data_IF_609546670474
#
_entry.id   IF_609546670474
#
_cell.length_a   1.000
_cell.length_b   1.000
_cell.length_c   1.000
_cell.angle_alpha   90.00
_cell.angle_beta   90.00
_cell.angle_gamma   90.00
#
_symmetry.space_group_name_H-M   'P 1'
#
loop_
_entity.id
_entity.type
_entity.pdbx_description
1 polymer ?
#
# COMPACT_ATOMS: atom_id res chain seq x y z
N UNK A 1 -13.00 -17.38 26.15
CA UNK A 1 -11.57 -16.92 26.19
C UNK A 1 -10.95 -16.70 25.20
N UNK A 2 -11.44 -15.71 24.06
CA UNK A 2 -10.53 -15.09 22.80
C UNK A 2 -9.55 -14.96 22.67
N UNK A 3 -8.18 -14.87 22.96
CA UNK A 3 -7.11 -14.22 22.35
C UNK A 3 -7.57 -13.39 21.58
N UNK A 4 -7.73 -12.38 21.76
CA UNK A 4 -7.68 -10.91 20.47
C UNK A 4 -6.31 -10.96 19.98
N UNK A 5 -5.93 -10.47 18.75
CA UNK A 5 -4.58 -10.17 18.13
C UNK A 5 -4.35 -9.10 18.26
N UNK A 6 -3.81 -8.82 19.44
CA UNK A 6 -3.17 -7.39 19.83
C UNK A 6 -1.83 -7.35 19.83
N UNK A 7 -1.10 -8.36 18.58
CA UNK A 7 0.12 -8.47 18.87
C UNK A 7 0.97 -7.41 18.26
N UNK A 8 0.22 -6.64 16.90
CA UNK A 8 -0.02 -5.69 16.31
C UNK A 8 0.93 -4.64 16.48
N UNK A 9 1.05 -4.17 17.70
CA UNK A 9 1.51 -2.94 18.37
C UNK A 9 2.12 -2.56 19.29
N UNK A 10 2.82 -3.81 20.34
CA UNK A 10 3.55 -4.33 21.37
C UNK A 10 4.90 -4.25 20.48
N UNK A 11 5.61 -3.42 19.94
CA UNK A 11 6.87 -3.33 18.99
C UNK A 11 7.24 -2.35 19.60
N UNK A 12 8.07 -2.24 20.78
CA UNK A 12 8.89 -1.06 21.56
C UNK A 12 9.73 -2.21 22.31
N UNK A 13 11.29 -2.17 21.67
CA UNK A 13 11.98 -2.79 22.01
C UNK A 13 12.27 -4.50 21.90
N UNK A 14 12.89 -4.27 20.96
CA UNK A 14 13.95 -5.55 20.62
C UNK A 14 14.05 -5.53 18.97
N UNK A 15 15.74 -4.96 19.00
CA UNK A 15 15.87 -4.36 17.80
C UNK A 15 16.68 -4.89 16.25
N UNK A 16 17.03 -6.39 17.27
CA UNK A 16 17.52 -7.47 16.46
C UNK A 16 17.20 -7.98 15.20
N UNK A 17 15.71 -8.29 15.32
CA UNK A 17 14.94 -9.26 14.22
C UNK A 17 13.33 -9.02 13.86
N UNK A 18 13.85 -7.73 13.19
CA UNK A 18 12.25 -7.26 13.00
C UNK A 18 12.37 -7.37 10.97
N UNK A 19 10.94 -7.58 10.58
CA UNK A 19 11.19 -7.88 8.97
C UNK A 19 11.26 -6.15 8.72
N UNK A 20 12.26 -5.79 7.75
CA UNK A 20 12.70 -4.45 7.03
C UNK A 20 10.97 -3.84 6.71
N UNK A 21 10.45 -4.44 6.28
CA UNK A 21 8.99 -3.75 5.73
C UNK A 21 8.45 -3.16 7.16
N UNK A 22 8.55 -3.60 8.67
CA UNK A 22 8.20 -2.95 9.52
C UNK A 22 9.43 -1.79 10.36
N UNK A 23 10.68 -2.05 10.04
CA UNK A 23 11.61 -1.38 10.78
C UNK A 23 11.58 -0.23 9.80
N UNK A 24 11.25 -0.13 8.69
CA UNK A 24 11.88 1.21 7.48
C UNK A 24 10.20 1.74 7.38
N UNK A 25 9.20 1.02 8.35
CA UNK A 25 7.96 2.06 8.29
C UNK A 25 8.09 3.02 8.33
N UNK A 26 7.22 4.40 7.75
CA UNK A 26 7.73 5.21 8.15
C UNK A 26 6.72 5.84 9.56
N UNK A 27 6.99 6.46 10.42
CA UNK A 27 6.13 6.96 11.70
C UNK A 27 5.64 7.97 12.11
N UNK A 28 6.37 9.00 11.33
CA UNK A 28 5.60 10.59 10.90
C UNK A 28 5.99 11.04 9.52
N UNK A 29 5.20 12.13 9.34
CA UNK A 29 4.94 12.92 8.13
C UNK A 29 5.87 13.42 7.76
N UNK A 30 7.33 13.58 8.47
CA UNK A 30 8.81 13.85 7.75
C UNK A 30 9.50 12.39 7.58
N UNK A 31 8.83 11.70 8.07
CA UNK A 31 9.78 10.09 7.23
C UNK A 31 9.56 9.76 5.95
N UNK A 32 8.10 9.96 5.46
CA UNK A 32 8.05 9.73 3.75
C UNK A 32 8.85 10.78 3.06
N UNK A 33 9.55 10.11 2.36
CA UNK A 33 10.20 10.52 0.61
C UNK A 33 9.57 11.54 -0.04
N UNK A 34 7.98 10.80 -0.01
CA UNK A 34 7.59 11.35 -1.51
C UNK A 34 6.23 11.95 -1.19
N UNK A 35 6.24 12.58 0.69
CA UNK A 35 5.00 13.18 0.63
C UNK A 35 4.61 14.38 0.01
N UNK A 36 3.61 14.80 -0.65
CA UNK A 36 3.29 16.18 -1.12
C UNK A 36 3.13 17.04 0.01
N UNK A 37 3.57 18.37 0.36
CA UNK A 37 3.63 19.25 1.30
C UNK A 37 2.12 19.59 1.92
N UNK A 38 1.09 19.53 0.20
CA UNK A 38 -0.34 20.25 0.22
C UNK A 38 -0.92 19.22 1.33
N UNK A 39 -0.47 17.79 0.78
CA UNK A 39 -1.59 16.95 1.75
C UNK A 39 -0.99 16.60 3.10
N UNK A 40 -0.04 16.98 3.49
CA UNK A 40 0.65 17.00 4.49
C UNK A 40 -0.12 17.95 5.39
N UNK A 41 0.00 19.58 4.59
CA UNK A 41 -0.71 20.58 5.26
C UNK A 41 -2.22 20.06 5.91
N UNK A 42 -2.90 20.09 4.60
CA UNK A 42 -4.49 19.41 4.33
C UNK A 42 -4.62 18.52 5.83
N UNK A 43 -3.71 16.86 5.88
CA UNK A 43 -4.02 16.24 7.09
C UNK A 43 -3.56 17.06 8.22
N UNK A 44 -3.34 17.92 8.72
CA UNK A 44 -2.68 18.51 9.86
C UNK A 44 -3.63 19.20 10.03
N UNK A 45 -4.60 20.30 9.20
CA UNK A 45 -5.53 20.77 9.33
C UNK A 45 -6.88 19.94 9.69
N UNK A 46 -7.39 18.72 9.35
CA UNK A 46 -8.50 17.83 9.72
C UNK A 46 -8.03 17.26 11.18
N UNK A 47 -6.48 16.89 11.40
CA UNK A 47 -6.09 16.53 13.09
C UNK A 47 -6.75 17.88 13.84
N UNK A 48 -6.39 19.03 13.39
CA UNK A 48 -7.02 20.42 14.15
C UNK A 48 -8.25 20.01 14.40
N UNK A 49 -8.84 20.15 13.38
CA UNK A 49 -10.10 20.53 13.29
C UNK A 49 -11.02 19.40 13.66
N UNK A 50 -10.14 18.57 14.61
CA UNK A 50 -10.71 16.83 15.10
C UNK A 50 -11.70 16.10 14.11
N UNK A 51 -11.44 16.55 12.70
CA UNK A 51 -12.33 15.32 11.79
C UNK A 51 -11.39 14.72 10.90
N UNK A 52 -11.20 13.25 10.96
CA UNK A 52 -10.58 12.45 10.30
C UNK A 52 -11.22 11.25 9.56
N UNK A 53 -12.39 11.51 8.80
CA UNK A 53 -13.29 10.91 7.95
C UNK A 53 -12.56 11.25 7.26
N UNK A 54 -11.43 10.32 6.57
CA UNK A 54 -10.66 10.17 5.48
C UNK A 54 -10.40 8.69 4.88
N UNK A 55 -10.59 8.65 3.54
CA UNK A 55 -10.18 7.58 2.32
C UNK A 55 -8.94 7.98 1.72
N UNK A 56 -8.04 7.08 2.30
CA UNK A 56 -6.88 7.08 1.03
C UNK A 56 -6.76 6.01 -0.35
N UNK A 57 -6.86 6.83 -1.16
CA UNK A 57 -6.43 6.49 -2.81
C UNK A 57 -5.29 6.47 -3.16
N UNK A 58 -4.77 5.09 -3.26
CA UNK A 58 -3.38 4.89 -4.13
C UNK A 58 -3.00 3.58 -4.58
N UNK A 59 -2.04 3.85 -5.66
CA UNK A 59 -1.84 2.21 -6.02
C UNK A 59 -1.37 1.27 -4.66
N UNK A 60 -0.93 -0.05 -4.77
CA UNK A 60 -0.54 -1.25 -3.88
C UNK A 60 0.82 -0.75 -3.92
N UNK A 61 0.96 -1.06 -2.31
CA UNK A 61 2.82 -0.59 -1.91
C UNK A 61 2.62 0.94 -2.09
N UNK A 62 2.13 1.74 -2.67
CA UNK A 62 1.94 3.20 -2.00
C UNK A 62 2.75 4.19 -1.28
N UNK A 63 2.37 2.97 0.29
CA UNK A 63 2.42 3.77 1.73
C UNK A 63 1.06 3.79 2.07
N UNK A 64 -0.04 3.68 1.77
CA UNK A 64 -1.33 4.15 2.21
C UNK A 64 -1.32 3.30 3.70
N UNK A 65 -1.44 2.21 4.12
CA UNK A 65 -1.71 1.68 4.88
C UNK A 65 -0.43 2.65 6.30
N UNK A 66 1.21 2.83 5.84
CA UNK A 66 1.94 3.70 6.40
C UNK A 66 1.40 5.14 7.01
N UNK A 67 1.00 5.74 6.00
CA UNK A 67 0.06 6.85 6.47
C UNK A 67 -0.84 6.65 7.42
N UNK A 68 -1.78 6.07 7.21
CA UNK A 68 -2.73 6.13 8.53
C UNK A 68 -2.01 5.96 9.22
N UNK A 69 -1.04 5.21 9.68
CA UNK A 69 -0.45 5.23 10.96
C UNK A 69 -0.50 6.30 11.45
N UNK A 70 0.78 6.99 10.75
CA UNK A 70 1.34 8.21 10.78
C UNK A 70 0.66 9.06 11.29
N UNK A 71 -1.15 9.70 10.63
CA UNK A 71 -1.97 10.11 11.09
C UNK A 71 -2.63 9.83 11.83
N UNK A 72 -2.50 8.57 12.40
CA UNK A 72 -2.88 8.03 14.00
C UNK A 72 -1.99 8.68 15.42
N UNK A 73 -0.53 8.69 14.76
CA UNK A 73 0.17 8.68 15.95
C UNK A 73 0.37 10.54 16.18
N UNK A 74 0.24 11.04 15.08
CA UNK A 74 0.22 12.78 15.06
C UNK A 74 -1.15 13.25 15.79
N UNK A 75 -2.10 12.27 15.09
CA UNK A 75 -3.39 12.88 16.27
C UNK A 75 -3.65 12.38 17.64
N UNK A 76 -2.66 11.37 18.16
CA UNK A 76 -2.99 10.85 19.88
C UNK A 76 -1.42 11.72 20.51
N UNK A 77 -0.58 11.37 19.57
CA UNK A 77 0.38 11.86 20.37
C UNK A 77 1.17 10.97 21.22
N UNK A 78 1.47 11.68 22.16
CA UNK A 78 2.41 10.72 23.53
C UNK A 78 0.89 9.86 24.17
N UNK A 79 -0.16 10.10 23.86
CA UNK A 79 -1.69 9.79 24.38
C UNK A 79 -1.71 8.26 23.61
N UNK A 80 -0.99 7.55 22.67
CA UNK A 80 -1.45 6.78 22.12
C UNK A 80 -1.49 5.64 22.97
N UNK A 81 -3.25 5.16 22.42
CA UNK A 81 -3.56 4.06 23.52
C UNK A 81 -4.09 3.11 22.10
N UNK A 82 -3.58 1.74 21.94
CA UNK A 82 -4.05 0.61 21.05
C UNK A 82 -5.92 0.29 21.18
N UNK A 83 -5.91 0.72 22.70
CA UNK A 83 -7.63 0.21 22.65
C UNK A 83 -8.40 0.90 22.02
N UNK A 84 -8.03 2.26 21.95
CA UNK A 84 -8.84 3.67 21.01
C UNK A 84 -8.85 2.99 19.67
N UNK A 85 -8.16 2.25 19.04
CA UNK A 85 -7.69 2.08 17.86
C UNK A 85 -8.32 0.43 17.45
N UNK A 86 -9.74 0.62 16.84
CA UNK A 86 -10.21 -0.40 16.04
C UNK A 86 -9.70 -0.96 14.34
N UNK A 87 -8.92 -1.74 14.56
CA UNK A 87 -8.16 -2.03 13.38
C UNK A 87 -9.25 -3.30 12.82
N UNK A 88 -10.02 -3.03 11.34
CA UNK A 88 -10.26 -3.91 10.87
C UNK A 88 -9.73 -4.71 9.37
N UNK A 89 -9.42 -5.66 9.44
CA UNK A 89 -8.64 -6.67 8.07
C UNK A 89 -10.11 -6.43 7.18
N UNK A 90 -10.02 -6.78 5.96
CA UNK A 90 -10.55 -6.64 4.87
C UNK A 90 -10.37 -8.20 4.55
N UNK A 91 -9.10 -8.43 4.73
CA UNK A 91 -8.91 -9.60 4.00
C UNK A 91 -9.00 -11.12 5.10
N UNK A 92 -9.78 -10.75 6.38
CA UNK A 92 -10.21 -11.39 7.23
C UNK A 92 -11.56 -12.09 6.82
N UNK A 93 -12.02 -12.84 6.11
CA UNK A 93 -13.62 -13.63 6.11
C UNK A 93 -14.13 -13.21 7.40
N UNK A 94 -14.47 -12.53 7.59
CA UNK A 94 -15.00 -12.07 8.93
C UNK A 94 -16.67 -11.58 8.41
N UNK A 95 -17.69 -12.53 8.64
CA UNK A 95 -19.20 -12.39 8.14
C UNK A 95 -19.63 -10.35 8.22
N UNK A 96 -20.79 -10.76 7.42
CA UNK A 96 -21.10 -9.45 7.92
C UNK A 96 -21.50 -9.01 9.58
N UNK A 97 -21.94 -9.84 10.34
CA UNK A 97 -22.12 -10.05 11.83
C UNK A 97 -20.89 -9.52 12.53
N UNK A 98 -20.36 -9.81 12.17
CA UNK A 98 -18.37 -9.05 12.89
C UNK A 98 -18.67 -7.45 12.39
N UNK A 99 -18.54 -7.34 11.44
CA UNK A 99 -18.61 -5.62 11.09
C UNK A 99 -19.60 -4.83 12.26
N UNK A 100 -20.83 -5.60 12.03
CA UNK A 100 -22.01 -4.94 12.76
C UNK A 100 -21.86 -4.94 14.18
N UNK A 101 -21.37 -5.89 15.03
CA UNK A 101 -21.75 -6.37 16.12
C UNK A 101 -20.30 -5.86 16.93
N UNK A 102 -19.42 -6.32 16.56
CA UNK A 102 -17.91 -5.44 17.31
C UNK A 102 -17.32 -4.03 17.11
N UNK A 103 -17.78 -3.60 15.26
CA UNK A 103 -18.04 -2.01 15.63
C UNK A 103 -18.84 -1.41 15.66
N UNK A 104 -19.70 -1.81 16.14
CA UNK A 104 -21.00 -1.48 17.02
C UNK A 104 -20.48 -0.82 18.27
N UNK A 105 -20.53 -2.17 18.79
CA UNK A 105 -20.05 -1.90 20.43
C UNK A 105 -18.64 -1.41 20.86
N UNK A 106 -17.49 -1.35 20.12
CA UNK A 106 -16.45 -0.29 19.80
C UNK A 106 -16.99 1.08 19.69
N UNK A 107 -18.15 1.21 18.86
CA UNK A 107 -18.51 2.54 18.31
C UNK A 107 -19.18 3.51 19.53
N UNK A 108 -19.76 2.50 20.54
CA UNK A 108 -21.01 2.98 21.56
C UNK A 108 -19.73 3.22 22.89
N UNK A 109 -19.00 2.24 22.96
CA UNK A 109 -18.15 2.59 24.37
C UNK A 109 -17.08 4.10 24.36
N UNK A 110 -17.13 4.72 25.59
CA UNK A 110 -16.63 6.10 25.42
C UNK A 110 -15.47 5.90 24.99
N UNK A 111 -14.18 7.04 24.50
CA UNK A 111 -13.09 6.93 24.28
C UNK A 111 -12.21 6.78 26.00
N UNK A 112 -10.99 5.67 26.26
CA UNK A 112 -10.54 6.05 27.04
C UNK A 112 -9.62 7.21 27.20
N UNK A 113 -9.41 8.02 26.13
CA UNK A 113 -8.74 9.33 26.38
C UNK A 113 -9.45 10.45 25.88
N UNK A 114 -9.47 11.36 27.69
CA UNK A 114 -10.57 12.31 27.41
C UNK A 114 -9.81 13.28 26.30
N UNK A 115 -10.90 13.88 25.81
CA UNK A 115 -10.95 14.67 24.48
C UNK A 115 -10.33 14.41 23.10
N UNK A 116 -10.23 13.43 23.26
CA UNK A 116 -9.92 12.44 22.00
C UNK A 116 -10.89 11.54 21.39
N UNK A 117 -11.33 11.31 20.22
CA UNK A 117 -12.01 10.47 19.97
C UNK A 117 -11.88 9.14 19.27
N UNK A 118 -12.15 8.35 19.68
CA UNK A 118 -11.59 6.65 18.98
C UNK A 118 -11.70 6.62 17.63
N UNK A 119 -10.76 5.53 17.16
CA UNK A 119 -10.60 5.44 15.31
C UNK A 119 -10.78 3.89 15.01
N UNK A 120 -11.76 4.40 14.00
CA UNK A 120 -11.85 2.78 13.05
C UNK A 120 -10.77 2.58 11.95
N UNK A 121 -10.19 1.81 12.01
CA UNK A 121 -9.39 1.96 10.45
C UNK A 121 -9.92 0.73 9.47
N UNK A 122 -10.31 0.41 8.21
CA UNK A 122 -10.46 -0.02 7.11
C UNK A 122 -9.71 -0.02 6.45
N UNK A 123 -8.66 -1.08 6.57
CA UNK A 123 -8.02 -0.68 5.26
C UNK A 123 -8.43 -1.83 3.62
N UNK A 124 -8.16 -1.31 2.95
CA UNK A 124 -8.42 -1.88 1.58
C UNK A 124 -9.95 -2.02 1.34
N UNK A 125 -10.64 -1.25 1.66
CA UNK A 125 -12.15 -1.04 1.35
C UNK A 125 -12.76 -1.71 0.34
N UNK A 126 -12.52 -1.44 -0.81
CA UNK A 126 -12.37 -1.85 -1.76
C UNK A 126 -12.65 -3.39 -2.07
N UNK A 127 -11.88 -4.16 -1.30
CA UNK A 127 -12.25 -5.75 -1.12
C UNK A 127 -13.60 -6.07 -0.65
N UNK A 128 -13.91 -5.34 0.30
CA UNK A 128 -14.90 -5.87 0.72
C UNK A 128 -16.81 -6.03 0.37
N UNK A 129 -17.60 -6.19 0.17
CA UNK A 129 -18.86 -6.49 -0.77
C UNK A 129 -19.49 -5.35 -0.45
N UNK A 130 -20.41 -4.56 -0.85
CA UNK A 130 -21.37 -4.00 -1.08
C UNK A 130 -22.08 -3.54 0.31
N UNK A 131 -22.14 -4.31 1.21
CA UNK A 131 -23.60 -4.77 1.81
C UNK A 131 -22.74 -4.28 3.17
N UNK A 132 -21.58 -5.09 3.44
CA UNK A 132 -20.27 -5.07 4.95
C UNK A 132 -20.16 -3.19 4.38
N UNK A 133 -20.03 -2.49 3.23
CA UNK A 133 -19.84 -1.12 3.33
C UNK A 133 -20.96 -0.25 3.55
N UNK A 134 -22.26 -0.62 3.68
CA UNK A 134 -23.27 -0.44 3.53
C UNK A 134 -23.46 0.07 5.33
N UNK A 135 -22.56 -1.45 5.81
CA UNK A 135 -22.85 -1.17 7.46
C UNK A 135 -21.74 0.05 8.02
N UNK A 136 -20.37 0.31 7.07
CA UNK A 136 -19.67 1.06 7.51
C UNK A 136 -20.74 2.55 7.39
N UNK A 137 -20.99 2.45 6.04
CA UNK A 137 -21.68 4.19 5.96
C UNK A 137 -22.85 4.19 7.30
N UNK A 138 -23.42 3.33 7.48
CA UNK A 138 -24.45 3.28 8.67
C UNK A 138 -23.93 4.02 10.13
N UNK A 139 -22.73 3.31 10.17
CA UNK A 139 -21.78 3.36 11.53
C UNK A 139 -21.22 4.98 12.10
N UNK A 140 -20.54 5.77 10.36
CA UNK A 140 -20.61 6.98 10.20
C UNK A 140 -21.42 7.30 10.32
N UNK A 141 -22.46 7.53 9.98
CA UNK A 141 -23.91 8.11 9.82
C UNK A 141 -24.25 8.54 11.85
N UNK A 142 -23.75 7.31 12.76
CA UNK A 142 -24.89 7.14 13.59
C UNK A 142 -23.39 7.98 14.85
N UNK A 143 -22.10 7.73 14.38
CA UNK A 143 -21.09 7.49 15.41
C UNK A 143 -19.67 8.62 15.02
N UNK A 144 -19.65 9.69 13.93
CA UNK A 144 -19.14 10.48 13.67
C UNK A 144 -18.39 11.32 14.47
N UNK A 145 -19.46 11.94 15.74
CA UNK A 145 -19.43 12.97 16.37
C UNK A 145 -18.29 12.45 17.47
N UNK A 146 -18.02 10.77 18.17
CA UNK A 146 -17.85 10.13 18.74
C UNK A 146 -16.06 9.32 17.94
N UNK A 147 -16.20 9.12 17.07
CA UNK A 147 -15.30 7.99 16.61
C UNK A 147 -14.84 8.48 14.85
N UNK A 148 -13.79 8.47 14.61
CA UNK A 148 -13.00 8.91 13.65
C UNK A 148 -13.17 7.74 12.44
N UNK A 149 -13.41 7.37 11.59
CA UNK A 149 -13.39 6.38 10.43
C UNK A 149 -12.38 6.79 9.25
N UNK A 150 -11.07 6.14 9.24
CA UNK A 150 -10.25 6.24 8.45
C UNK A 150 -10.09 5.22 7.54
N UNK A 151 -10.32 5.11 6.23
CA UNK A 151 -9.52 3.84 5.25
C UNK A 151 -8.78 4.42 4.24
N UNK A 152 -8.47 3.15 3.90
CA UNK A 152 -7.33 2.88 2.23
C UNK A 152 -8.47 2.14 1.31
N UNK A 153 -8.13 2.51 -0.12
CA UNK A 153 -8.53 1.95 -1.06
C UNK A 153 -7.81 2.45 -2.41
N UNK A 154 -7.14 1.12 -3.19
CA UNK A 154 -6.37 1.02 -4.43
C UNK A 154 -8.05 1.68 -5.69
N UNK A 155 -9.12 1.29 -5.76
CA UNK A 155 -10.10 2.05 -6.63
C UNK A 155 -11.43 2.45 -5.94
N UNK A 156 -11.09 4.01 -6.50
CA UNK A 156 -12.45 4.19 -5.27
C UNK A 156 -13.93 3.93 -6.41
N UNK A 157 -13.63 3.53 -7.38
CA UNK A 157 -15.15 2.72 -8.36
C UNK A 157 -15.45 1.70 -7.42
N UNK A 158 -14.89 0.60 -6.79
CA UNK A 158 -15.12 -0.23 -6.40
C UNK A 158 -15.85 0.25 -4.39
N UNK A 159 -15.57 1.29 -4.47
CA UNK A 159 -16.44 2.24 -2.97
C UNK A 159 -17.55 2.66 -3.12
N UNK A 160 -18.94 2.55 -2.59
CA UNK A 160 -19.88 2.53 -2.62
C UNK A 160 -20.07 4.58 -2.82
N UNK A 161 -20.90 5.26 -3.23
CA UNK A 161 -20.91 6.88 -3.51
C UNK A 161 -21.99 7.24 -2.37
N UNK A 162 -22.29 6.42 -1.62
CA UNK A 162 -23.31 6.69 -0.24
C UNK A 162 -22.13 6.89 0.69
N UNK A 163 -20.75 6.27 0.64
CA UNK A 163 -19.61 6.28 1.28
C UNK A 163 -18.63 7.07 1.34
N UNK A 164 -18.13 7.47 -0.15
CA UNK A 164 -17.24 8.40 -0.79
C UNK A 164 -17.97 9.49 -0.09
N UNK A 165 -19.23 9.67 -0.55
CA UNK A 165 -19.82 11.27 -0.25
C UNK A 165 -19.82 11.77 1.58
N UNK A 166 -19.07 11.00 2.23
CA UNK A 166 -19.23 10.87 3.97
C UNK A 166 -17.71 10.78 4.12
N UNK A 167 -16.82 10.56 3.41
CA UNK A 167 -14.99 10.57 3.52
C UNK A 167 -14.57 12.11 2.73
N UNK A 168 -13.55 12.64 3.64
CA UNK A 168 -12.30 13.36 2.43
C UNK A 168 -11.87 12.17 1.73
N UNK A 169 -11.69 12.05 0.72
CA UNK A 169 -11.03 11.67 -0.73
C UNK A 169 -9.64 12.01 -0.67
N UNK A 170 -8.36 11.53 0.11
CA UNK A 170 -7.19 12.28 -0.46
C UNK A 170 -6.42 10.99 -1.78
N UNK A 171 -6.25 11.71 -2.12
CA UNK A 171 -5.31 10.96 -3.73
C UNK A 171 -3.87 11.04 -3.29
N UNK A 172 -3.06 9.85 -2.79
CA UNK A 172 -1.29 9.73 -2.99
C UNK A 172 -0.95 9.62 -4.30
N UNK A 173 0.01 10.65 -4.62
CA UNK A 173 0.80 10.98 -5.79
C UNK A 173 1.61 8.95 -5.92
N UNK A 174 1.33 8.41 -7.22
CA UNK A 174 2.19 7.47 -8.24
C UNK A 174 3.79 7.41 -6.91
N UNK A 175 4.15 6.58 -6.74
CA UNK A 175 5.77 6.39 -5.85
C UNK A 175 6.40 6.75 -7.33
N UNK A 176 7.61 7.43 -7.80
CA UNK A 176 8.59 7.99 -8.28
C UNK A 176 9.64 7.34 -8.59
N UNK A 177 10.66 7.20 -9.35
CA UNK A 177 12.24 6.20 -9.06
C UNK A 177 13.10 6.94 -8.46
N UNK A 178 12.83 8.11 -8.24
CA UNK A 178 13.88 9.10 -7.51
C UNK A 178 13.67 8.75 -5.94
N UNK A 179 12.32 8.86 -5.65
CA UNK A 179 11.61 7.99 -4.15
C UNK A 179 12.35 6.65 -3.95
N UNK A 180 11.87 5.71 -4.68
CA UNK A 180 12.15 4.28 -4.62
C UNK A 180 14.03 4.23 -4.31
N UNK A 181 15.26 5.21 -5.66
CA UNK A 181 16.33 5.49 -5.43
C UNK A 181 16.98 6.06 -3.57
N UNK A 182 15.83 6.82 -3.24
CA UNK A 182 16.34 7.39 -1.84
C UNK A 182 16.14 5.92 -1.07
N UNK A 183 15.15 6.04 -0.98
CA UNK A 183 14.54 4.73 -0.16
C UNK A 183 16.09 3.75 -0.41
N UNK A 184 16.19 3.10 -1.61
CA UNK A 184 16.97 1.79 -1.36
C UNK A 184 18.41 2.31 -0.93
N UNK A 185 19.28 3.85 -1.42
CA UNK A 185 20.18 4.00 -0.45
C UNK A 185 20.05 4.49 0.42
N UNK A 186 19.15 4.12 1.74
CA UNK A 186 19.32 4.66 2.79
C UNK A 186 18.89 3.12 3.55
N UNK A 187 18.05 2.17 3.13
CA UNK A 187 18.22 0.71 3.67
C UNK A 187 19.72 -0.06 3.40
N UNK A 188 20.56 0.14 1.98
CA UNK A 188 21.38 -0.29 1.95
C UNK A 188 22.66 0.13 2.83
N UNK A 189 22.86 1.42 3.26
CA UNK A 189 23.59 2.13 3.93
C UNK A 189 23.09 2.01 5.84
N UNK A 190 21.84 1.65 5.87
CA UNK A 190 22.25 1.26 7.65
C UNK A 190 21.72 0.10 7.64
N UNK A 191 21.73 -1.07 7.32
CA UNK A 191 22.21 -2.09 7.25
C UNK A 191 23.55 -3.00 6.20
N UNK A 192 24.46 -1.76 6.01
CA UNK A 192 25.82 -2.76 5.40
C UNK A 192 25.52 -3.60 4.04
N UNK A 193 24.61 -3.30 3.12
CA UNK A 193 24.52 -4.90 1.98
C UNK A 193 25.27 -4.08 0.98
N UNK A 194 26.19 -5.16 0.26
CA UNK A 194 27.25 -5.21 -0.34
C UNK A 194 26.43 -5.76 -1.79
N UNK A 195 25.98 -4.51 -2.85
CA UNK A 195 25.23 -4.88 -3.42
C UNK A 195 26.44 -3.76 -5.18
N UNK A 196 26.12 -4.59 -6.05
CA UNK A 196 26.48 -3.52 -7.09
C UNK A 196 25.94 -2.49 -7.45
N UNK A 197 26.05 -1.52 -8.50
CA UNK A 197 25.29 -0.70 -9.14
C UNK A 197 24.21 -0.87 -9.92
N UNK A 198 24.77 -1.89 -10.87
CA UNK A 198 23.84 -2.83 -11.89
C UNK A 198 22.83 -3.46 -10.91
N UNK A 199 23.22 -4.26 -10.29
CA UNK A 199 21.93 -5.17 -9.28
C UNK A 199 21.35 -4.02 -8.15
N UNK A 200 21.86 -3.02 -8.06
CA UNK A 200 20.75 -2.12 -7.42
C UNK A 200 19.52 -1.40 -8.81
N UNK A 201 20.16 -1.10 -9.94
CA UNK A 201 19.22 -0.76 -10.71
C UNK A 201 18.25 -1.61 -11.25
N UNK A 202 18.71 -3.03 -11.50
CA UNK A 202 17.63 -4.26 -11.95
C UNK A 202 16.79 -4.40 -10.67
N UNK A 203 17.11 -4.22 -9.11
CA UNK A 203 15.88 -4.32 -7.99
C UNK A 203 14.80 -3.16 -8.03
N UNK A 204 15.37 -1.87 -8.20
CA UNK A 204 14.89 -0.70 -8.75
C UNK A 204 13.65 -1.19 -10.18
N UNK A 205 14.22 -1.32 -10.61
CA UNK A 205 13.40 -1.96 -12.25
C UNK A 205 12.63 -2.83 -12.02
N UNK A 206 12.82 -3.84 -11.48
CA UNK A 206 11.72 -4.90 -11.43
C UNK A 206 10.90 -5.03 -9.65
N UNK A 207 11.10 -3.77 -9.16
CA UNK A 207 9.87 -3.47 -7.82
C UNK A 207 8.91 -2.75 -8.80
N UNK A 208 8.70 -2.36 -9.68
CA UNK A 208 7.70 -1.64 -10.55
C UNK A 208 6.76 -1.00 -9.70
N UNK A 209 7.80 -0.10 -9.05
CA UNK A 209 7.10 1.29 -8.11
C UNK A 209 6.43 0.89 -7.49
N UNK A 210 6.19 -0.34 -6.52
CA UNK A 210 6.54 -0.19 -5.09
C UNK A 210 7.46 -0.60 -4.17
N UNK A 211 7.22 0.35 -3.26
CA UNK A 211 8.14 0.48 -1.59
C UNK A 211 8.28 -1.05 -1.19
N UNK A 212 7.15 -1.44 -1.15
CA UNK A 212 6.81 -2.94 -0.44
C UNK A 212 7.56 -3.80 -1.24
N UNK A 213 7.70 -3.88 -2.51
CA UNK A 213 8.26 -5.17 -3.29
C UNK A 213 9.63 -4.56 -3.46
N UNK A 214 10.48 -3.24 -3.46
CA UNK A 214 12.16 -2.99 -2.89
C UNK A 214 12.69 -3.15 -1.47
N UNK A 215 11.49 -2.76 -0.54
CA UNK A 215 11.91 -3.31 0.64
C UNK A 215 12.17 -5.03 0.94
N UNK A 216 11.48 -5.61 0.15
CA UNK A 216 11.09 -6.89 0.53
C UNK A 216 11.99 -7.70 -0.44
N UNK A 217 12.87 -7.35 -1.49
CA UNK A 217 13.70 -8.00 -2.10
C UNK A 217 15.44 -6.96 -1.40
N UNK A 218 15.47 -5.98 -0.79
CA UNK A 218 16.48 -5.67 -0.08
C UNK A 218 16.57 -6.40 1.08
N UNK A 219 16.02 -6.80 1.66
CA UNK A 219 15.42 -7.65 2.83
C UNK A 219 15.97 -9.44 2.72
N UNK A 220 15.61 -9.69 1.33
CA UNK A 220 16.25 -10.99 0.32
C UNK A 220 17.75 -10.54 0.86
N UNK A 221 18.19 -9.61 -0.09
CA UNK A 221 19.22 -9.67 -0.46
C UNK A 221 20.17 -9.48 1.20
N UNK A 222 19.95 -9.16 2.17
CA UNK A 222 20.35 -9.08 3.50
C UNK A 222 20.74 -10.39 3.69
N UNK A 223 19.95 -11.14 3.58
CA UNK A 223 19.73 -12.76 4.48
C UNK A 223 20.92 -13.28 4.01
N UNK A 224 21.03 -13.16 2.99
CA UNK A 224 22.32 -14.15 2.11
C UNK A 224 23.90 -13.52 2.60
N UNK A 225 23.61 -12.09 2.84
CA UNK A 225 25.23 -11.58 3.35
C UNK A 225 26.22 -11.88 3.23
N UNK A 226 26.06 -11.92 1.59
CA UNK A 226 27.03 -11.84 0.73
C UNK A 226 26.77 -11.06 -0.61
N UNK A 227 28.20 -10.64 -0.78
CA UNK A 227 28.32 -9.58 -1.81
C UNK A 227 27.64 -9.76 -3.35
N UNK A 228 26.66 -8.84 -3.52
CA UNK A 228 25.04 -9.01 -4.77
C UNK A 228 25.91 -8.63 -5.61
N UNK A 229 26.29 -8.97 -6.84
CA UNK A 229 26.23 -8.71 -8.13
C UNK A 229 25.16 -8.86 -8.90
N UNK A 230 24.78 -8.91 -10.26
CA UNK A 230 23.03 -8.63 -11.18
C UNK A 230 23.08 -10.19 -11.56
N UNK A 231 24.23 -10.88 -11.11
CA UNK A 231 23.86 -12.86 -11.41
C UNK A 231 22.76 -13.40 -10.14
N UNK A 232 23.37 -13.09 -9.27
CA UNK A 232 22.93 -13.27 -8.00
C UNK A 232 21.16 -12.41 -7.96
N UNK A 233 21.37 -11.42 -7.89
CA UNK A 233 19.89 -10.53 -7.95
C UNK A 233 18.64 -11.38 -9.06
N UNK A 234 19.53 -11.68 -10.40
CA UNK A 234 18.58 -12.44 -10.89
C UNK A 234 17.84 -13.47 -10.78
N UNK A 235 18.23 -14.04 -9.50
CA UNK A 235 18.31 -15.91 -9.47
C UNK A 235 16.98 -15.49 -8.17
N UNK A 236 17.33 -14.18 -7.35
CA UNK A 236 16.69 -14.13 -6.40
C UNK A 236 15.46 -13.41 -6.22
N UNK A 237 15.54 -12.23 -7.11
CA UNK A 237 14.35 -11.46 -7.45
C UNK A 237 13.94 -11.96 -8.34
N UNK A 238 12.43 -12.26 -8.57
CA UNK A 238 11.27 -13.12 -9.54
C UNK A 238 10.32 -11.98 -9.63
N UNK A 239 10.55 -11.16 -10.41
CA UNK A 239 8.89 -10.34 -10.66
C UNK A 239 9.35 -9.99 -12.26
N UNK A 240 7.97 -9.76 -12.74
CA UNK A 240 8.12 -9.44 -14.34
C UNK A 240 8.42 -7.97 -14.50
N UNK A 241 9.82 -7.56 -14.85
CA UNK A 241 9.86 -5.78 -14.93
C UNK A 241 8.83 -4.92 -15.77
N UNK A 242 8.01 -4.06 -15.71
CA UNK A 242 7.69 -3.29 -16.51
C UNK A 242 8.79 -2.65 -17.74
N UNK A 243 9.87 -2.87 -17.89
CA UNK A 243 10.85 -2.26 -18.96
C UNK A 243 10.48 -3.66 -19.89
N UNK A 244 10.65 -4.71 -19.44
CA UNK A 244 9.65 -6.13 -20.53
C UNK A 244 8.62 -5.61 -21.38
N UNK A 245 7.60 -5.27 -20.81
CA UNK A 245 6.56 -4.88 -21.19
C UNK A 245 6.31 -3.72 -21.89
N UNK A 246 7.57 -2.27 -21.70
CA UNK A 246 7.64 -1.13 -22.70
C UNK A 246 8.05 -1.56 -24.04
N UNK A 247 9.09 -2.70 -24.11
CA UNK A 247 9.83 -3.25 -25.03
C UNK A 247 8.46 -4.16 -26.02
N UNK A 248 8.00 -4.89 -25.30
CA UNK A 248 6.57 -5.60 -26.03
C UNK A 248 5.88 -4.58 -26.63
N UNK A 249 5.51 -3.74 -25.77
CA UNK A 249 4.55 -2.50 -26.37
C UNK A 249 5.07 -1.74 -27.53
N UNK A 250 6.52 -1.64 -27.68
CA UNK A 250 7.23 -1.23 -28.44
C UNK A 250 6.77 -2.27 -30.16
N UNK A 251 7.72 -3.35 -29.89
CA UNK A 251 7.42 -3.98 -30.84
C UNK A 251 5.48 -4.15 -31.12
N UNK A 252 4.67 -3.93 -30.59
CA UNK A 252 3.30 -3.86 -31.14
C UNK A 252 2.88 -2.73 -31.80
N UNK A 253 3.47 -1.71 -31.43
CA UNK A 253 3.86 -0.58 -32.31
C UNK A 253 3.99 -0.46 -33.28
N UNK A 254 5.00 -0.93 -33.60
CA UNK A 254 5.95 -1.76 -34.70
C UNK A 254 5.58 -2.56 -36.31
N UNK A 255 4.04 -2.98 -35.57
CA UNK A 255 3.68 -4.24 -36.02
C UNK A 255 4.49 -5.56 -36.37
N UNK A 256 5.61 -5.81 -35.37
CA UNK A 256 6.57 -6.90 -35.36
C UNK A 256 5.92 -8.11 -34.42
N UNK A 257 4.82 -8.43 -34.50
CA UNK A 257 4.15 -9.20 -34.13
C UNK A 257 4.91 -10.67 -33.51
N UNK A 258 5.85 -11.18 -34.43
CA UNK A 258 6.95 -12.56 -34.24
C UNK A 258 8.04 -11.99 -32.98
N UNK A 259 8.76 -10.89 -32.94
CA UNK A 259 9.26 -10.54 -31.37
C UNK A 259 8.15 -10.66 -30.24
N UNK A 260 7.40 -9.44 -30.78
CA UNK A 260 6.19 -9.43 -29.43
C UNK A 260 5.82 -11.05 -28.67
N UNK A 261 5.53 -12.26 -29.76
CA UNK A 261 5.11 -13.19 -29.25
C UNK A 261 6.44 -14.14 -28.80
N UNK A 262 7.68 -13.77 -29.26
CA UNK A 262 8.61 -14.89 -28.51
C UNK A 262 8.82 -14.10 -27.18
N UNK A 263 8.40 -13.08 -27.15
CA UNK A 263 9.20 -12.14 -25.58
C UNK A 263 7.93 -12.81 -24.60
N UNK A 264 6.81 -13.53 -25.06
CA UNK A 264 5.76 -13.81 -24.22
C UNK A 264 5.99 -15.12 -24.00
N UNK A 265 6.42 -15.97 -24.97
CA UNK A 265 6.79 -16.80 -24.78
C UNK A 265 8.15 -17.21 -23.77
N UNK A 266 9.22 -16.07 -23.53
CA UNK A 266 10.21 -16.32 -22.94
C UNK A 266 9.96 -16.18 -21.77
N UNK A 267 9.27 -15.42 -21.32
CA UNK A 267 8.59 -15.32 -20.31
C UNK A 267 7.77 -17.01 -19.95
N UNK A 268 6.95 -17.18 -20.44
CA UNK A 268 6.14 -18.83 -19.96
C UNK A 268 7.52 -19.49 -19.71
N UNK A 269 8.77 -19.32 -20.81
CA UNK A 269 9.69 -20.01 -20.06
C UNK A 269 10.58 -20.25 -18.81
N UNK A 270 10.83 -19.30 -18.46
CA UNK A 270 10.54 -18.52 -17.42
C UNK A 270 10.14 -19.12 -16.01
N UNK A 271 8.86 -19.58 -16.29
CA UNK A 271 8.26 -19.71 -15.44
C UNK A 271 6.95 -19.10 -14.78
N UNK A 272 7.12 -18.28 -15.59
CA UNK A 272 5.33 -17.02 -15.32
C UNK A 272 4.24 -17.79 -16.11
N UNK A 273 3.41 -18.10 -15.06
CA UNK A 273 1.32 -18.15 -14.87
C UNK A 273 1.32 -17.50 -16.41
N UNK A 274 0.36 -17.46 -17.53
CA UNK A 274 -0.25 -16.35 -18.03
C UNK A 274 -1.28 -15.40 -17.15
N UNK A 275 -1.77 -15.97 -16.06
CA UNK A 275 -2.05 -15.08 -15.16
C UNK A 275 -1.22 -14.08 -14.67
N UNK A 276 -0.42 -14.59 -14.22
CA UNK A 276 0.67 -13.43 -13.59
C UNK A 276 1.26 -12.35 -14.57
N UNK A 277 1.64 -13.38 -16.32
CA UNK A 277 1.80 -12.05 -17.27
C UNK A 277 0.74 -10.75 -17.44
N UNK A 278 -0.54 -11.87 -17.32
CA UNK A 278 -1.79 -10.92 -17.26
C UNK A 278 -1.95 -9.49 -16.43
N UNK A 279 -1.69 -10.24 -15.32
CA UNK A 279 -2.33 -9.52 -13.84
C UNK A 279 -0.99 -8.17 -13.86
N UNK A 280 0.30 -8.30 -14.41
CA UNK A 280 1.30 -7.59 -14.54
C UNK A 280 1.35 -6.27 -15.73
N UNK A 281 1.21 -6.92 -16.70
CA UNK A 281 0.70 -6.56 -17.82
C UNK A 281 -0.46 -5.75 -17.69
N UNK A 282 -1.42 -5.70 -17.01
CA UNK A 282 -2.28 -4.58 -16.45
C UNK A 282 -1.93 -3.47 -15.61
N UNK A 283 -1.01 -4.32 -14.70
CA UNK A 283 -0.56 -2.90 -14.00
C UNK A 283 0.14 -2.22 -14.71
N UNK A 284 1.29 -2.75 -15.75
CA UNK A 284 1.90 -1.75 -16.44
C UNK A 284 0.97 -0.68 -16.89
N UNK A 285 0.08 -1.43 -17.90
CA UNK A 285 -0.99 -0.67 -18.54
C UNK A 285 -1.45 0.98 -17.68
N UNK A 286 -1.78 0.63 -17.20
CA UNK A 286 -2.34 1.69 -16.21
C UNK A 286 -1.46 2.62 -15.54
N UNK A 287 0.06 2.50 -15.64
CA UNK A 287 1.23 3.48 -15.04
C UNK A 287 2.00 3.97 -16.32
N UNK A 288 2.03 2.87 -17.71
CA UNK A 288 2.69 3.26 -18.88
C UNK A 288 2.43 4.66 -19.60
N UNK A 289 3.05 5.78 -19.74
CA UNK A 289 2.64 6.86 -20.65
C UNK A 289 2.52 6.33 -22.34
N UNK A 290 2.79 5.70 -22.77
CA UNK A 290 3.61 4.67 -24.22
C UNK A 290 1.88 4.38 -24.84
N UNK A 291 0.98 4.27 -23.60
CA UNK A 291 -0.21 3.89 -24.62
C UNK A 291 -1.42 5.16 -24.00
N UNK A 292 -2.00 5.51 -24.95
CA UNK A 292 -3.20 6.35 -25.14
C UNK A 292 -4.28 6.20 -23.94
N UNK A 293 -4.76 6.72 -23.34
CA UNK A 293 -6.19 6.20 -22.80
C UNK A 293 -6.97 5.46 -23.15
N UNK A 294 -7.73 6.27 -24.21
CA UNK A 294 -8.97 5.58 -25.26
C UNK A 294 -8.42 3.91 -25.28
N UNK A 295 -6.94 3.72 -25.44
CA UNK A 295 -6.33 2.56 -25.66
C UNK A 295 -6.30 1.64 -25.37
N UNK A 296 -5.41 2.41 -23.59
CA UNK A 296 -5.59 1.65 -22.37
C UNK A 296 -7.06 1.23 -22.06
N UNK A 297 -8.42 1.92 -21.97
CA UNK A 297 -9.52 1.85 -22.06
C UNK A 297 -10.45 0.25 -22.96
N UNK A 298 -9.65 0.20 -24.27
CA UNK A 298 -9.82 -1.01 -25.20
C UNK A 298 -9.29 -2.00 -24.84
N UNK A 299 -7.81 -2.26 -23.95
CA UNK A 299 -7.31 -3.35 -23.88
C UNK A 299 -7.69 -3.95 -22.69
N UNK A 300 -8.34 -3.04 -21.49
CA UNK A 300 -8.70 -3.61 -19.99
C UNK A 300 -9.99 -4.20 -20.27
N UNK A 301 -10.60 -3.70 -21.35
CA UNK A 301 -12.27 -4.27 -21.79
C UNK A 301 -12.13 -5.54 -21.68
N UNK A 302 -10.76 -6.76 -22.61
CA UNK A 302 -11.12 -7.66 -23.06
C UNK A 302 -10.75 -8.49 -21.99
#
# INVERSE_FOLDING_TARGET
MTKTNNDAFKIVQTQTNQPFINKYQPQHFNHFEQLDANIVLLLKTLIDMNNLNILLVGDPGSGKTSLIYAVIREYYKDKYNPENILVLNSLKDQGISYYRNDMKIFCQTASLINGYKKIVLLDDIDIINEQSQQVFRNCIDKYSHKVHFISSCTSVQKVIDSLQSRKIIIKMNPVEDVCLQKISSKIIKNENIAITSDAEKFILNISNMSIRILINYLEKIKILDSPIDLAVAKLLCTNISFHIFDEYTIFLKNKNLQQAVKMLYSLYDQGYSVMDILDNYFLFIKSTPLIDETNKYKITKV
#
